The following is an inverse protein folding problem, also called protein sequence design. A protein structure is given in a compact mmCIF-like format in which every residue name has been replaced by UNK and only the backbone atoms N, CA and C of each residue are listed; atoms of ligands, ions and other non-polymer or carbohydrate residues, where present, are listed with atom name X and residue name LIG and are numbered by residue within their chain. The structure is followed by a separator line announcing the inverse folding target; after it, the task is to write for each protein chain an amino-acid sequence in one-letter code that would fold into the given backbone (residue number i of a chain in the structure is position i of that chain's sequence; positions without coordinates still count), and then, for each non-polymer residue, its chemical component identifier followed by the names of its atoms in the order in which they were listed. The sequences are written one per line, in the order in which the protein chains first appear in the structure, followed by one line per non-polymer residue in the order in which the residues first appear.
data_IF_759718190442
#
_entry.id   IF_759718190442
#
_cell.length_a   1.000
_cell.length_b   1.000
_cell.length_c   1.000
_cell.angle_alpha   90.00
_cell.angle_beta   90.00
_cell.angle_gamma   90.00
#
_symmetry.space_group_name_H-M   'P 1'
#
loop_
_entity.id
_entity.type
_entity.pdbx_description
1 polymer ?
#
# COMPACT_ATOMS: atom_id res chain seq x y z
N UNK A 1 -45.42 -59.61 36.74
CA UNK A 1 -44.25 -60.01 36.08
C UNK A 1 -43.61 -58.54 35.11
N UNK A 2 -42.03 -58.45 36.32
CA UNK A 2 -40.78 -57.85 35.40
C UNK A 2 -40.26 -58.38 34.94
N UNK A 3 -39.24 -58.44 34.16
CA UNK A 3 -37.82 -58.69 34.08
C UNK A 3 -37.19 -57.70 33.95
N UNK A 4 -35.41 -57.61 34.05
CA UNK A 4 -34.62 -56.88 34.05
C UNK A 4 -33.62 -55.95 32.99
N UNK A 5 -33.10 -54.65 33.51
CA UNK A 5 -31.93 -54.19 32.79
C UNK A 5 -30.66 -54.98 32.92
N UNK A 6 -30.39 -54.77 31.71
CA UNK A 6 -28.53 -55.07 31.22
C UNK A 6 -27.73 -54.47 31.85
N UNK A 7 -26.79 -54.36 32.11
CA UNK A 7 -25.89 -54.15 32.99
C UNK A 7 -23.97 -54.58 32.13
N UNK A 8 -23.46 -53.87 32.04
CA UNK A 8 -21.35 -54.01 31.47
C UNK A 8 -21.37 -54.10 30.02
N UNK A 9 -20.29 -53.48 29.48
CA UNK A 9 -19.06 -53.71 30.01
C UNK A 9 -18.13 -52.22 30.07
N UNK A 10 -17.37 -52.01 30.90
CA UNK A 10 -16.07 -51.58 30.63
C UNK A 10 -15.11 -52.43 29.83
N UNK A 11 -13.97 -50.97 28.73
CA UNK A 11 -13.27 -51.88 28.80
C UNK A 11 -12.27 -51.01 28.21
N UNK A 12 -11.11 -50.46 29.72
CA UNK A 12 -9.51 -50.39 29.42
C UNK A 12 -9.15 -50.77 28.17
N UNK A 13 -8.50 -50.02 27.14
CA UNK A 13 -7.07 -50.11 26.80
C UNK A 13 -6.55 -48.34 26.61
N UNK A 14 -5.65 -48.13 28.04
CA UNK A 14 -4.08 -48.84 27.47
C UNK A 14 -3.67 -47.54 26.82
N UNK A 15 -2.86 -47.03 27.85
CA UNK A 15 -1.88 -45.86 27.07
C UNK A 15 -1.14 -46.60 25.51
N UNK A 16 -0.51 -45.82 24.91
CA UNK A 16 0.58 -45.51 23.98
C UNK A 16 1.10 -43.98 24.76
N UNK A 17 2.18 -43.98 25.34
CA UNK A 17 3.31 -43.57 25.36
C UNK A 17 4.06 -43.19 24.68
N UNK A 18 3.86 -42.49 23.22
CA UNK A 18 5.02 -41.86 22.76
C UNK A 18 6.14 -41.11 23.34
N UNK A 19 7.06 -41.19 23.96
CA UNK A 19 8.11 -40.19 24.08
C UNK A 19 8.76 -40.24 22.75
N UNK A 20 8.66 -38.72 22.19
CA UNK A 20 9.92 -38.26 21.25
C UNK A 20 10.47 -36.99 21.43
N UNK A 21 11.59 -37.20 22.13
CA UNK A 21 12.83 -36.46 21.88
C UNK A 21 12.50 -35.02 21.43
N UNK A 22 13.15 -33.89 22.65
CA UNK A 22 13.61 -33.08 22.12
C UNK A 22 14.09 -32.66 21.07
N UNK A 23 13.75 -31.87 20.63
CA UNK A 23 13.94 -30.73 19.32
C UNK A 23 14.45 -29.49 19.60
N UNK A 24 16.04 -29.84 19.64
CA UNK A 24 17.01 -28.56 19.43
C UNK A 24 16.62 -27.45 19.51
N UNK A 25 17.00 -26.49 20.76
CA UNK A 25 16.64 -25.00 20.90
C UNK A 25 18.55 -24.87 19.88
N UNK A 26 18.21 -24.82 18.72
CA UNK A 26 18.67 -23.21 18.07
C UNK A 26 18.55 -23.46 16.56
N UNK A 27 18.00 -22.55 16.14
CA UNK A 27 18.59 -21.80 15.32
C UNK A 27 18.09 -20.12 14.89
N UNK A 28 17.84 -19.89 16.39
CA UNK A 28 17.24 -18.19 15.91
C UNK A 28 18.88 -17.38 15.89
N UNK A 29 19.56 -17.81 15.87
CA UNK A 29 21.09 -17.05 16.39
C UNK A 29 21.95 -17.05 14.49
N UNK A 30 21.25 -17.93 13.31
CA UNK A 30 21.66 -17.59 12.00
C UNK A 30 20.70 -16.24 11.58
N UNK A 31 19.70 -16.66 11.09
CA UNK A 31 18.71 -15.92 11.09
C UNK A 31 19.37 -14.17 11.44
N UNK A 32 19.15 -13.78 12.67
CA UNK A 32 19.49 -12.92 13.24
C UNK A 32 20.95 -12.64 12.94
N UNK A 33 21.98 -13.16 12.28
CA UNK A 33 23.13 -12.83 11.80
C UNK A 33 22.97 -12.07 10.27
N UNK A 34 22.30 -13.21 9.81
CA UNK A 34 22.26 -12.45 8.27
C UNK A 34 21.17 -11.70 8.33
N UNK A 35 20.31 -10.83 8.69
CA UNK A 35 19.82 -10.08 8.97
C UNK A 35 20.59 -8.30 9.79
N UNK A 36 20.93 -8.97 10.21
CA UNK A 36 21.85 -8.02 10.57
C UNK A 36 23.07 -7.58 9.72
N UNK A 37 23.66 -8.85 9.37
CA UNK A 37 24.67 -8.24 8.75
C UNK A 37 24.05 -7.71 7.16
N UNK A 38 22.91 -7.99 6.99
CA UNK A 38 22.50 -6.94 5.62
C UNK A 38 22.32 -5.81 6.15
N UNK A 39 21.66 -5.49 7.00
CA UNK A 39 21.23 -4.32 7.42
C UNK A 39 21.86 -3.21 8.02
N UNK A 40 23.39 -3.51 8.62
CA UNK A 40 24.60 -3.55 9.05
C UNK A 40 25.15 -2.85 7.56
N UNK A 41 25.55 -3.78 6.65
CA UNK A 41 26.49 -3.46 5.41
C UNK A 41 25.24 -2.27 4.98
N UNK A 42 24.27 -2.45 4.52
CA UNK A 42 23.47 -0.93 3.99
C UNK A 42 23.55 0.04 4.90
N UNK A 43 23.42 0.05 6.21
CA UNK A 43 23.78 1.44 7.23
C UNK A 43 24.99 1.86 6.60
N UNK A 44 26.07 0.83 6.59
CA UNK A 44 27.84 1.72 6.26
C UNK A 44 27.87 2.24 5.49
N UNK A 45 26.78 1.27 3.85
CA UNK A 45 26.89 2.01 2.37
C UNK A 45 26.05 3.39 2.27
N UNK A 46 25.65 3.73 3.18
CA UNK A 46 24.35 5.08 3.54
C UNK A 46 25.15 5.87 4.35
N UNK A 47 25.95 5.72 5.19
CA UNK A 47 27.04 6.63 5.63
C UNK A 47 27.96 7.20 5.00
N UNK A 48 29.15 6.28 4.25
CA UNK A 48 29.89 6.55 3.27
C UNK A 48 29.10 7.13 2.13
N UNK A 49 27.78 6.93 1.32
CA UNK A 49 27.26 7.84 0.26
C UNK A 49 27.13 9.04 0.90
N UNK A 50 26.83 9.19 1.99
CA UNK A 50 26.45 10.59 3.35
C UNK A 50 27.36 11.37 3.15
N UNK A 51 28.88 11.02 3.54
CA UNK A 51 30.13 11.73 3.34
C UNK A 51 30.84 11.91 2.14
N UNK A 52 30.76 11.26 1.46
CA UNK A 52 31.20 11.24 -0.22
C UNK A 52 30.25 12.13 -0.61
N UNK A 53 28.88 12.16 -0.42
CA UNK A 53 27.85 13.49 -1.08
C UNK A 53 28.13 15.09 -0.35
N UNK A 54 28.59 14.70 1.20
CA UNK A 54 29.32 16.02 2.11
C UNK A 54 30.95 16.51 1.43
N UNK A 55 31.46 15.63 1.05
CA UNK A 55 33.42 15.87 0.49
C UNK A 55 32.46 16.70 -1.48
N UNK A 56 31.80 16.43 -1.78
CA UNK A 56 31.40 16.48 -3.32
C UNK A 56 30.76 18.18 -2.86
N UNK A 57 30.21 18.62 -2.07
CA UNK A 57 29.88 19.91 -1.57
C UNK A 57 30.86 20.99 -1.40
N UNK A 58 31.32 20.40 -0.47
CA UNK A 58 32.64 21.19 -0.11
C UNK A 58 33.64 21.65 -0.93
N UNK A 59 33.62 20.28 -1.97
CA UNK A 59 34.99 21.09 -3.38
C UNK A 59 34.18 22.07 -4.83
N UNK A 60 32.82 22.22 -4.13
CA UNK A 60 31.99 23.15 -4.97
C UNK A 60 32.13 24.33 -4.33
N UNK A 61 32.48 24.99 -3.24
CA UNK A 61 32.48 26.43 -2.66
C UNK A 61 33.67 26.92 -2.95
N UNK A 62 34.78 26.75 -3.61
CA UNK A 62 35.87 27.71 -4.06
C UNK A 62 36.40 27.24 -5.46
N UNK A 63 35.23 28.39 -6.04
CA UNK A 63 35.93 28.96 -7.27
C UNK A 63 34.24 30.11 -7.81
N UNK A 64 34.52 31.05 -7.16
CA UNK A 64 33.90 32.59 -7.49
C UNK A 64 34.40 33.81 -6.67
N UNK A 65 35.94 34.34 -6.51
CA UNK A 65 35.75 35.75 -6.34
C UNK A 65 36.16 36.56 -7.20
N UNK A 66 35.56 37.52 -8.25
CA UNK A 66 36.49 38.66 -8.36
C UNK A 66 34.95 39.52 -9.12
N UNK A 67 34.57 41.08 -8.69
CA UNK A 67 34.25 42.17 -9.00
C UNK A 67 33.15 42.97 -8.71
N UNK A 68 34.11 43.94 -7.98
CA UNK A 68 33.33 45.25 -7.71
C UNK A 68 32.03 46.07 -7.95
N UNK A 69 31.31 46.56 -7.02
CA UNK A 69 31.32 48.09 -6.63
C UNK A 69 30.26 48.75 -7.17
N UNK A 70 28.87 48.95 -6.59
CA UNK A 70 28.85 50.29 -6.39
C UNK A 70 27.95 50.43 -5.16
N UNK A 71 27.86 51.93 -4.63
CA UNK A 71 27.39 52.36 -3.79
C UNK A 71 25.94 52.81 -3.47
N UNK A 72 24.73 53.43 -2.90
CA UNK A 72 23.83 53.93 -2.97
C UNK A 72 23.31 53.63 -1.58
N UNK A 73 23.07 54.02 -0.37
CA UNK A 73 22.26 54.77 0.43
C UNK A 73 20.95 54.76 -0.13
N UNK A 74 19.58 54.74 0.69
CA UNK A 74 18.81 55.35 2.04
C UNK A 74 17.92 54.66 2.57
N UNK A 75 17.83 54.78 3.64
CA UNK A 75 16.90 55.04 4.68
C UNK A 75 15.46 53.66 4.70
N UNK A 76 14.89 53.28 5.61
CA UNK A 76 13.97 53.39 6.91
C UNK A 76 12.87 52.47 6.44
N UNK A 77 12.44 51.61 7.00
CA UNK A 77 11.00 51.43 7.37
C UNK A 77 9.98 52.24 8.01
N UNK A 78 8.41 51.82 8.07
CA UNK A 78 8.16 51.46 9.45
C UNK A 78 6.89 50.31 9.17
N UNK A 79 6.58 49.92 9.89
CA UNK A 79 5.11 48.95 10.00
C UNK A 79 4.35 50.20 10.48
N UNK A 80 2.94 49.34 10.02
CA UNK A 80 1.74 49.43 10.75
C UNK A 80 0.49 48.83 10.26
N UNK A 81 -0.64 47.60 10.74
CA UNK A 81 -1.01 47.40 11.58
C UNK A 81 -2.73 47.91 11.20
N UNK A 82 -3.75 47.25 10.59
CA UNK A 82 -5.13 46.49 11.39
C UNK A 82 -6.06 47.80 11.05
N UNK A 83 -7.23 47.05 10.00
CA UNK A 83 -8.56 47.83 10.56
C UNK A 83 -9.68 47.39 9.53
N UNK A 84 -10.24 46.01 9.15
CA UNK A 84 -11.54 45.92 9.98
C UNK A 84 -13.21 46.52 8.97
N UNK A 85 -14.12 45.69 8.29
CA UNK A 85 -15.15 46.09 8.06
C UNK A 85 -15.61 46.38 6.60
N UNK A 86 -16.38 46.40 6.02
CA UNK A 86 -17.70 45.55 5.66
C UNK A 86 -18.22 46.32 4.46
N UNK A 87 -19.56 45.18 3.94
CA UNK A 87 -21.02 46.06 3.12
C UNK A 87 -20.04 46.16 1.30
N UNK A 88 -20.89 46.06 0.43
CA UNK A 88 -21.95 45.51 0.09
C UNK A 88 -22.18 44.82 -1.67
N UNK A 89 -22.87 45.04 -2.02
CA UNK A 89 -23.97 44.37 -3.55
C UNK A 89 -23.69 45.54 -4.08
N UNK A 90 -23.46 45.42 -5.70
CA UNK A 90 -24.59 45.95 -6.90
C UNK A 90 -23.35 45.28 -8.00
N UNK A 91 -24.41 44.39 -8.49
CA UNK A 91 -25.32 44.44 -9.68
C UNK A 91 -24.57 44.98 -11.54
N UNK A 92 -24.11 44.42 -12.37
CA UNK A 92 -25.16 44.25 -13.69
C UNK A 92 -24.42 42.99 -14.43
N UNK A 93 -25.55 42.56 -15.20
CA UNK A 93 -25.50 41.64 -16.27
C UNK A 93 -24.79 42.30 -17.30
N UNK A 94 -24.28 41.70 -18.26
CA UNK A 94 -25.13 41.30 -19.59
C UNK A 94 -23.90 40.65 -20.47
N UNK A 95 -24.34 39.48 -21.17
CA UNK A 95 -24.44 39.68 -22.78
C UNK A 95 -23.52 38.10 -23.12
N UNK A 96 -24.00 37.07 -23.62
CA UNK A 96 -24.29 35.60 -24.51
C UNK A 96 -23.58 36.38 -25.64
N UNK A 97 -23.04 35.07 -26.24
CA UNK A 97 -23.28 34.90 -28.04
C UNK A 97 -22.56 34.04 -28.09
N UNK A 98 -23.21 32.64 -28.53
CA UNK A 98 -23.42 31.61 -29.53
C UNK A 98 -22.50 31.51 -31.22
N UNK A 99 -21.59 30.74 -31.18
CA UNK A 99 -21.73 30.08 -32.53
C UNK A 99 -20.69 28.53 -32.89
N UNK A 100 -21.33 27.53 -32.65
CA UNK A 100 -21.75 26.73 -33.65
C UNK A 100 -20.35 26.27 -35.19
N UNK A 101 -19.49 25.66 -35.21
CA UNK A 101 -20.13 23.87 -35.52
C UNK A 101 -19.63 23.79 -36.69
N UNK A 102 -18.90 22.72 -37.21
CA UNK A 102 -18.50 22.11 -38.79
C UNK A 102 -17.22 21.53 -38.77
N UNK A 103 -16.62 20.35 -39.29
CA UNK A 103 -16.71 18.82 -40.41
C UNK A 103 -16.22 18.60 -41.01
N UNK A 104 -16.12 17.61 -41.19
CA UNK A 104 -14.85 16.71 -42.43
C UNK A 104 -13.79 16.59 -42.27
N UNK A 105 -12.90 14.94 -42.36
CA UNK A 105 -13.27 13.86 -42.78
C UNK A 105 -12.03 14.24 -44.52
N UNK A 106 -10.82 13.38 -44.29
CA UNK A 106 -10.39 12.55 -44.80
C UNK A 106 -10.58 12.16 -46.17
N UNK A 107 -9.70 11.46 -46.65
CA UNK A 107 -8.64 10.75 -46.65
C UNK A 107 -7.36 10.64 -47.46
N UNK A 108 -5.69 9.54 -47.74
CA UNK A 108 -5.86 8.29 -48.20
C UNK A 108 -4.40 7.92 -48.11
N UNK A 109 -3.45 6.88 -48.35
CA UNK A 109 -2.38 6.82 -49.27
C UNK A 109 -1.36 6.09 -48.45
N UNK A 110 -1.43 4.29 -48.45
CA UNK A 110 -0.26 3.18 -49.15
C UNK A 110 0.90 3.83 -48.37
N UNK A 111 1.59 2.17 -47.58
CA UNK A 111 1.66 0.85 -48.14
C UNK A 111 2.66 0.21 -47.06
N UNK A 112 2.59 -1.30 -47.24
CA UNK A 112 3.04 -2.19 -46.59
C UNK A 112 4.78 -2.09 -46.76
N UNK A 113 5.92 -2.77 -46.61
CA UNK A 113 6.54 -3.57 -46.62
C UNK A 113 7.69 -4.33 -45.66
N UNK A 114 7.64 -5.79 -45.44
CA UNK A 114 8.31 -6.61 -44.55
C UNK A 114 9.67 -6.61 -44.43
N UNK A 115 10.02 -7.21 -43.37
CA UNK A 115 11.06 -8.02 -43.28
C UNK A 115 12.42 -7.95 -42.34
N UNK A 116 12.33 -9.01 -41.25
CA UNK A 116 13.82 -9.11 -40.43
C UNK A 116 14.41 -10.23 -40.68
N UNK A 117 16.15 -10.85 -40.62
CA UNK A 117 16.60 -10.26 -39.45
C UNK A 117 17.98 -9.88 -39.41
N UNK A 118 18.50 -9.52 -38.26
CA UNK A 118 20.25 -9.94 -37.77
C UNK A 118 20.58 -9.76 -36.59
N UNK A 119 20.86 -10.65 -35.85
CA UNK A 119 20.98 -11.23 -34.49
C UNK A 119 22.48 -10.31 -34.74
N UNK A 120 23.30 -10.20 -33.59
CA UNK A 120 24.37 -9.62 -33.04
C UNK A 120 24.10 -10.03 -31.28
N UNK A 121 25.13 -10.86 -31.01
CA UNK A 121 25.61 -11.23 -29.85
C UNK A 121 25.68 -10.05 -28.61
N UNK A 122 25.10 -10.73 -27.72
CA UNK A 122 26.06 -10.42 -26.15
C UNK A 122 26.93 -9.26 -25.64
N UNK A 123 26.45 -8.16 -24.93
CA UNK A 123 27.50 -8.50 -23.75
C UNK A 123 26.02 -7.75 -21.98
N UNK A 124 26.56 -8.65 -21.45
CA UNK A 124 26.03 -8.63 -20.04
C UNK A 124 26.63 -7.74 -19.68
N UNK A 125 25.30 -6.55 -19.23
CA UNK A 125 25.62 -5.66 -18.16
C UNK A 125 24.58 -5.86 -17.19
N UNK A 126 25.70 -6.12 -15.97
CA UNK A 126 25.05 -6.21 -14.34
C UNK A 126 23.87 -5.16 -14.51
N UNK A 127 22.33 -5.44 -13.95
CA UNK A 127 21.74 -4.88 -13.74
C UNK A 127 21.35 -4.27 -12.21
N UNK A 128 22.63 -3.05 -12.15
CA UNK A 128 22.45 -2.45 -10.54
C UNK A 128 20.78 -1.94 -10.64
N UNK A 129 20.10 -2.31 -9.77
CA UNK A 129 18.44 -2.16 -9.48
C UNK A 129 18.83 -1.14 -8.83
N UNK A 130 18.69 0.36 -9.07
CA UNK A 130 18.93 1.64 -8.62
C UNK A 130 17.32 1.87 -8.82
N UNK A 131 16.56 1.58 -7.69
CA UNK A 131 14.80 1.81 -7.60
C UNK A 131 15.31 3.58 -7.45
N UNK A 132 15.67 4.27 -7.64
CA UNK A 132 15.56 5.73 -7.20
C UNK A 132 15.47 6.71 -8.38
N UNK A 133 14.03 6.55 -9.39
CA UNK A 133 13.66 7.12 -10.31
C UNK A 133 12.86 6.88 -10.56
N UNK A 134 11.50 6.81 -10.36
CA UNK A 134 9.77 6.61 -10.57
C UNK A 134 8.90 5.57 -9.48
N UNK A 135 9.53 5.36 -8.62
CA UNK A 135 9.42 4.05 -7.49
C UNK A 135 7.72 4.21 -7.64
N UNK A 136 7.00 3.24 -7.18
CA UNK A 136 5.65 2.79 -6.92
C UNK A 136 5.69 2.95 -5.36
N UNK A 137 4.63 3.52 -5.31
CA UNK A 137 3.99 3.53 -3.55
C UNK A 137 3.26 2.23 -3.51
N UNK A 138 3.96 1.90 -2.07
CA UNK A 138 3.36 0.67 -1.35
C UNK A 138 2.24 1.10 -0.14
N UNK A 139 1.09 -0.06 0.01
CA UNK A 139 -0.18 0.00 0.86
C UNK A 139 -0.25 -1.17 1.34
N UNK A 140 -1.08 -1.03 2.25
CA UNK A 140 -1.62 -2.49 2.99
C UNK A 140 -3.15 -1.95 3.26
N UNK A 141 -4.43 -3.12 2.54
CA UNK A 141 -5.68 -2.87 2.50
C UNK A 141 -5.95 -4.16 3.61
N UNK A 142 -7.01 -3.62 4.15
CA UNK A 142 -7.73 -4.93 5.01
C UNK A 142 -9.25 -5.48 4.02
N UNK A 143 -8.89 -6.69 4.85
CA UNK A 143 -10.40 -7.07 3.82
C UNK A 143 -10.73 -8.18 5.00
N UNK A 144 -12.08 -8.88 4.97
CA UNK A 144 -12.99 -9.86 5.93
C UNK A 144 -12.50 -11.31 5.11
N UNK A 145 -11.69 -11.90 5.09
CA UNK A 145 -12.19 -13.24 4.76
C UNK A 145 -13.24 -14.45 5.21
N UNK A 146 -13.64 -14.26 6.49
CA UNK A 146 -14.19 -15.12 7.25
C UNK A 146 -15.91 -14.22 6.89
N UNK A 147 -16.85 -14.87 7.18
CA UNK A 147 -18.53 -14.26 6.99
C UNK A 147 -18.72 -13.72 8.37
N UNK A 148 -18.88 -12.61 7.84
CA UNK A 148 -19.61 -11.74 8.86
C UNK A 148 -20.82 -10.16 8.76
N UNK A 149 -22.15 -10.38 9.15
CA UNK A 149 -22.91 -9.66 8.88
C UNK A 149 -22.81 -8.06 9.55
N UNK A 150 -22.33 -7.45 8.55
CA UNK A 150 -22.96 -5.77 8.66
C UNK A 150 -24.55 -5.60 7.99
N UNK A 151 -25.36 -5.02 9.04
CA UNK A 151 -26.74 -5.29 8.42
C UNK A 151 -27.48 -5.51 7.76
N UNK A 152 -27.46 -6.23 7.70
CA UNK A 152 -28.02 -8.26 7.42
C UNK A 152 -27.28 -8.89 6.16
N UNK A 153 -25.80 -8.15 5.58
CA UNK A 153 -25.30 -8.26 4.12
C UNK A 153 -24.10 -9.17 4.75
N UNK A 154 -23.85 -10.48 4.09
CA UNK A 154 -22.13 -10.54 4.65
C UNK A 154 -21.00 -10.14 3.86
N UNK A 155 -20.48 -9.36 4.29
CA UNK A 155 -19.22 -8.32 4.25
C UNK A 155 -17.93 -9.21 3.68
N UNK A 156 -18.07 -10.63 3.71
CA UNK A 156 -16.79 -11.81 3.54
C UNK A 156 -16.07 -11.42 1.93
N UNK A 157 -14.98 -11.12 2.17
CA UNK A 157 -14.30 -11.01 1.13
C UNK A 157 -12.70 -11.25 1.28
N UNK A 158 -12.37 -11.86 0.63
CA UNK A 158 -10.51 -12.97 0.50
C UNK A 158 -10.20 -12.82 -0.29
N UNK A 159 -8.48 -13.03 -0.38
CA UNK A 159 -7.95 -12.82 -1.51
C UNK A 159 -8.48 -13.76 -2.67
N UNK A 160 -8.93 -15.06 -2.58
CA UNK A 160 -9.42 -15.67 -3.08
C UNK A 160 -10.32 -15.46 -4.24
N UNK A 161 -11.27 -14.17 -3.25
CA UNK A 161 -12.53 -13.85 -4.46
C UNK A 161 -11.77 -12.80 -5.16
N UNK A 162 -11.02 -12.32 -4.41
CA UNK A 162 -10.18 -11.03 -5.48
C UNK A 162 -9.49 -11.85 -6.67
N UNK A 163 -8.93 -13.13 -6.36
CA UNK A 163 -8.16 -13.73 -7.59
C UNK A 163 -9.17 -13.86 -8.54
N UNK A 164 -10.44 -14.35 -8.09
CA UNK A 164 -11.51 -14.96 -9.20
C UNK A 164 -12.47 -13.91 -9.88
N UNK A 165 -11.95 -12.12 -9.06
CA UNK A 165 -12.82 -11.14 -9.89
C UNK A 165 -12.20 -11.10 -11.35
N UNK A 166 -13.03 -11.00 -12.28
CA UNK A 166 -13.34 -11.10 -14.01
C UNK A 166 -12.65 -9.43 -14.37
N UNK A 167 -12.67 -8.42 -13.50
CA UNK A 167 -12.82 -6.86 -13.46
C UNK A 167 -12.11 -6.48 -12.40
N UNK A 168 -11.54 -5.30 -12.34
CA UNK A 168 -11.08 -4.29 -11.23
C UNK A 168 -11.83 -4.33 -10.21
N UNK A 169 -11.59 -4.49 -9.02
CA UNK A 169 -12.44 -4.58 -7.24
C UNK A 169 -12.23 -3.50 -7.32
N UNK A 170 -13.59 -2.93 -7.27
CA UNK A 170 -13.94 -1.28 -6.18
C UNK A 170 -13.67 -1.81 -5.02
N UNK A 171 -12.57 -1.03 -4.40
CA UNK A 171 -12.37 -1.27 -2.70
C UNK A 171 -13.24 -0.40 -2.02
N UNK A 172 -14.21 -0.85 -2.23
CA UNK A 172 -15.48 -0.35 -1.51
C UNK A 172 -15.82 -0.53 0.30
N UNK A 173 -16.92 0.55 0.81
CA UNK A 173 -16.98 0.39 1.94
C UNK A 173 -16.26 1.47 3.15
N UNK A 174 -14.93 1.59 2.99
CA UNK A 174 -14.31 2.32 3.69
C UNK A 174 -14.84 3.36 3.77
N UNK A 175 -15.20 3.60 5.46
CA UNK A 175 -15.99 4.99 6.22
C UNK A 175 -14.95 5.66 7.43
N UNK A 176 -13.40 5.53 6.85
CA UNK A 176 -12.74 6.37 8.10
C UNK A 176 -12.22 7.06 6.39
N UNK A 177 -12.42 8.76 7.42
CA UNK A 177 -11.73 9.78 6.86
C UNK A 177 -10.36 9.79 6.19
N UNK A 178 -8.87 9.10 6.78
CA UNK A 178 -8.34 8.87 6.93
C UNK A 178 -7.97 8.28 5.82
N UNK A 179 -8.91 7.18 5.85
CA UNK A 179 -8.23 5.34 4.82
C UNK A 179 -8.77 5.85 3.86
N UNK A 180 -9.78 6.70 3.38
CA UNK A 180 -10.10 7.63 2.26
C UNK A 180 -9.44 8.27 1.70
N UNK A 181 -8.54 9.26 2.18
CA UNK A 181 -7.57 10.22 1.87
C UNK A 181 -6.27 9.24 1.63
N UNK A 182 -5.55 8.43 2.01
CA UNK A 182 -5.17 6.94 1.70
C UNK A 182 -4.90 6.77 0.32
N UNK A 183 -6.35 6.47 -0.08
CA UNK A 183 -6.67 5.72 -1.57
C UNK A 183 -6.84 6.93 -2.40
N UNK A 184 -7.06 8.47 -2.19
CA UNK A 184 -7.20 10.29 -3.03
C UNK A 184 -5.45 9.48 -3.16
N UNK A 185 -4.67 9.27 -1.99
CA UNK A 185 -3.32 9.79 -2.43
C UNK A 185 -2.64 8.16 -3.55
N UNK A 186 -3.06 7.31 -3.49
CA UNK A 186 -2.88 5.75 -4.41
C UNK A 186 -3.29 6.59 -6.15
N UNK A 187 -1.84 5.69 -6.88
CA UNK A 187 -1.68 5.90 -8.08
C UNK A 187 -1.66 4.95 -9.05
N UNK A 188 -2.11 4.82 -10.27
CA UNK A 188 -2.25 3.52 -11.12
C UNK A 188 -0.89 3.07 -11.23
N UNK A 189 -0.79 1.62 -10.70
CA UNK A 189 0.80 1.07 -10.57
C UNK A 189 1.26 0.90 -9.33
N UNK A 190 0.64 1.46 -8.29
CA UNK A 190 1.19 1.35 -7.12
C UNK A 190 0.54 -0.07 -6.34
N UNK A 191 1.39 -0.58 -5.83
CA UNK A 191 1.26 -2.12 -5.14
C UNK A 191 0.77 -1.92 -3.90
N UNK A 192 -0.52 -3.02 -3.49
CA UNK A 192 -1.02 -3.26 -1.99
C UNK A 192 -0.39 -4.94 -1.39
N UNK A 193 -0.43 -4.57 0.38
CA UNK A 193 -0.97 -6.00 0.45
C UNK A 193 -2.16 -6.16 1.11
N UNK A 194 -2.54 -7.10 0.38
CA UNK A 194 -3.85 -7.87 0.68
C UNK A 194 -4.06 -8.24 2.24
N UNK A 195 -4.54 -7.43 3.39
CA UNK A 195 -4.33 -8.11 4.82
C UNK A 195 -6.13 -8.71 4.96
N UNK A 196 -5.73 -10.34 5.83
CA UNK A 196 -6.93 -10.90 5.97
C UNK A 196 -7.19 -10.19 7.73
N UNK A 197 -7.95 -9.32 8.32
CA UNK A 197 -8.60 -9.21 9.10
C UNK A 197 -10.25 -9.77 10.10
N UNK A 198 -10.23 -9.54 11.02
CA UNK A 198 -11.02 -9.81 11.91
C UNK A 198 -11.71 -11.37 11.85
N UNK A 199 -10.59 -12.18 11.61
CA UNK A 199 -10.35 -14.17 11.35
C UNK A 199 -9.72 -14.11 11.65
N UNK A 200 -9.90 -15.75 12.57
CA UNK A 200 -9.07 -16.23 13.32
C UNK A 200 -7.77 -16.68 13.39
N UNK A 201 -7.36 -16.30 12.21
CA UNK A 201 -6.00 -15.92 11.92
C UNK A 201 -5.53 -15.19 10.84
N UNK A 202 -5.39 -13.42 11.81
CA UNK A 202 -5.16 -12.58 10.77
C UNK A 202 -3.74 -12.33 10.40
N UNK A 203 -3.25 -12.07 9.00
CA UNK A 203 -2.33 -11.57 8.77
C UNK A 203 -2.20 -11.01 7.16
N UNK A 204 -1.36 -10.83 6.27
CA UNK A 204 -1.07 -10.62 4.83
C UNK A 204 -1.27 -12.13 4.53
N UNK A 205 -2.13 -11.84 3.11
CA UNK A 205 -2.30 -13.14 2.19
C UNK A 205 -1.68 -13.01 0.98
N UNK A 206 -1.47 -12.08 0.55
CA UNK A 206 -0.65 -11.85 -0.92
C UNK A 206 -0.04 -9.89 -0.96
N UNK A 207 -0.72 -9.80 -2.44
CA UNK A 207 -0.20 -9.06 -3.21
C UNK A 207 -1.47 -8.54 -3.92
N UNK A 208 -1.70 -7.07 -4.29
CA UNK A 208 -2.33 -6.64 -5.28
C UNK A 208 -1.87 -5.62 -5.91
N UNK A 209 -2.52 -4.93 -6.92
CA UNK A 209 -2.17 -3.93 -7.74
C UNK A 209 -3.34 -2.70 -7.62
N UNK A 210 -2.72 -1.20 -7.53
CA UNK A 210 -4.36 -0.19 -7.73
C UNK A 210 -4.17 0.07 -9.26
N UNK A 211 -4.91 -0.32 -9.80
CA UNK A 211 -5.27 -0.52 -11.41
C UNK A 211 -6.44 0.83 -11.84
N UNK A 212 -6.92 1.19 -10.80
CA UNK A 212 -7.17 2.90 -11.03
C UNK A 212 -7.34 3.21 -10.16
N UNK A 213 -7.27 4.85 -10.54
CA UNK A 213 -7.26 5.64 -9.19
C UNK A 213 -8.52 6.11 -8.59
N UNK A 214 -8.48 6.43 -7.52
CA UNK A 214 -9.85 7.01 -7.21
C UNK A 214 -11.18 7.28 -7.83
N UNK A 215 -12.46 7.10 -7.45
CA UNK A 215 -13.71 7.50 -7.94
C UNK A 215 -14.34 7.87 -6.59
N UNK A 216 -15.75 8.28 -7.11
CA UNK A 216 -16.59 7.95 -5.71
C UNK A 216 -17.04 6.62 -5.34
N UNK A 217 -17.38 6.30 -4.54
CA UNK A 217 -18.03 5.29 -3.59
C UNK A 217 -19.81 4.99 -3.77
N UNK A 218 -19.90 4.30 -5.11
CA UNK A 218 -21.70 4.48 -5.27
C UNK A 218 -22.14 3.79 -4.32
N UNK A 219 -21.68 2.97 -3.14
CA UNK A 219 -22.13 1.73 -2.14
C UNK A 219 -22.45 2.86 -1.34
N UNK A 220 -21.83 3.98 -1.18
CA UNK A 220 -22.64 4.97 -0.21
C UNK A 220 -23.80 5.84 -0.36
N UNK A 221 -24.45 5.20 -1.41
CA UNK A 221 -25.69 6.02 -2.25
C UNK A 221 -27.14 5.20 -1.79
N UNK A 222 -26.83 4.29 -1.62
CA UNK A 222 -27.66 2.52 -1.18
C UNK A 222 -28.04 2.47 -0.10
N UNK A 223 -29.51 2.53 0.15
CA UNK A 223 -30.05 2.66 1.33
C UNK A 223 -29.58 0.84 1.52
N UNK A 224 -30.01 -0.10 0.76
CA UNK A 224 -29.96 -1.31 1.25
C UNK A 224 -28.22 -2.07 1.12
N UNK A 225 -27.25 -0.99 0.78
CA UNK A 225 -25.92 -1.51 0.88
C UNK A 225 -25.71 -1.71 2.67
N UNK A 226 -25.03 -2.61 2.96
CA UNK A 226 -24.28 -2.20 4.63
C UNK A 226 -23.80 -0.81 4.88
N UNK A 227 -22.71 -0.53 3.64
CA UNK A 227 -22.03 0.94 3.82
C UNK A 227 -22.58 1.91 3.47
N UNK A 228 -24.35 1.86 3.02
CA UNK A 228 -24.71 3.35 2.90
C UNK A 228 -24.01 4.26 4.17
N UNK A 229 -24.32 5.38 3.68
CA UNK A 229 -23.97 6.90 4.42
C UNK A 229 -25.44 8.14 3.85
N UNK A 230 -27.00 8.03 4.35
CA UNK A 230 -27.20 9.30 3.86
C UNK A 230 -26.75 10.40 4.35
N UNK A 231 -25.63 10.53 4.70
CA UNK A 231 -25.11 12.03 4.61
C UNK A 231 -24.10 12.57 3.47
N UNK A 232 -24.41 11.06 2.81
CA UNK A 232 -23.29 11.36 1.29
C UNK A 232 -24.25 11.14 0.26
N UNK A 233 -23.97 12.50 -0.70
CA UNK A 233 -25.23 12.40 -2.25
C UNK A 233 -23.90 12.66 -3.22
N UNK A 234 -24.45 12.54 -4.41
CA UNK A 234 -24.28 12.19 -5.91
C UNK A 234 -23.39 13.31 -6.13
N UNK A 235 -24.23 14.94 -5.71
CA UNK A 235 -23.53 16.23 -5.70
C UNK A 235 -22.44 16.77 -4.52
N UNK A 236 -22.33 15.80 -3.84
CA UNK A 236 -21.69 15.72 -2.54
C UNK A 236 -20.84 14.45 -1.98
N UNK A 237 -20.16 13.90 -2.92
CA UNK A 237 -19.78 12.31 -2.14
C UNK A 237 -18.86 12.48 -1.36
N UNK A 238 -19.12 11.73 -0.33
CA UNK A 238 -18.05 11.93 0.77
C UNK A 238 -17.14 10.75 1.02
N UNK A 239 -17.12 9.83 -0.09
CA UNK A 239 -16.44 8.87 0.35
C UNK A 239 -16.39 8.21 -1.54
N UNK A 240 -14.67 7.29 -1.64
CA UNK A 240 -14.29 6.96 -2.62
C UNK A 240 -13.76 5.94 -2.69
N UNK A 241 -13.51 5.40 -3.34
CA UNK A 241 -12.57 3.86 -3.85
C UNK A 241 -11.69 4.15 -4.66
N UNK A 242 -10.82 3.36 -4.86
CA UNK A 242 -9.74 3.07 -5.59
C UNK A 242 -10.24 1.50 -6.70
N UNK A 243 -9.40 1.06 -7.73
CA UNK A 243 -9.74 -0.44 -8.45
C UNK A 243 -8.46 -0.87 -8.55
N UNK A 244 -8.75 -2.04 -7.73
CA UNK A 244 -7.69 -2.99 -7.79
C UNK A 244 -7.62 -4.37 -8.65
N UNK A 245 -6.68 -4.94 -8.50
CA UNK A 245 -6.46 -6.43 -9.06
C UNK A 245 -5.21 -7.22 -8.46
N UNK A 246 -5.90 -8.74 -8.36
CA UNK A 246 -5.07 -9.27 -7.88
C UNK A 246 -3.72 -10.02 -8.44
N UNK A 247 -3.06 -9.76 -7.99
CA UNK A 247 -1.11 -9.93 -8.37
C UNK A 247 -0.67 -11.28 -7.92
N UNK A 248 -0.52 -11.64 -6.57
CA UNK A 248 0.02 -12.77 -6.05
C UNK A 248 -0.51 -13.04 -4.65
N UNK A 249 -0.62 -14.67 -4.60
CA UNK A 249 -1.00 -14.84 -2.98
C UNK A 249 0.00 -15.83 -2.35
N UNK A 250 0.39 -15.65 -1.32
CA UNK A 250 1.27 -15.87 -1.18
C UNK A 250 0.81 -17.66 0.30
N UNK A 251 1.35 -18.50 0.08
CA UNK A 251 1.54 -19.66 0.38
C UNK A 251 1.41 -20.10 1.59
N UNK A 252 2.14 -19.20 2.52
CA UNK A 252 1.50 -18.85 3.99
C UNK A 252 1.52 -17.28 4.00
N UNK A 253 0.09 -17.42 5.45
CA UNK A 253 -0.17 -16.19 5.64
C UNK A 253 1.66 -15.23 6.54
N UNK A 254 1.47 -14.20 6.25
CA UNK A 254 2.40 -13.43 7.22
C UNK A 254 1.91 -12.76 8.27
N UNK A 255 1.75 -13.31 9.06
CA UNK A 255 0.64 -13.53 10.17
C UNK A 255 0.60 -12.14 11.11
N UNK A 256 -0.31 -12.13 11.62
CA UNK A 256 -0.14 -10.68 12.50
C UNK A 256 0.94 -10.96 14.09
N UNK A 257 0.93 -11.94 14.37
CA UNK A 257 1.68 -12.48 15.66
C UNK A 257 2.95 -12.12 15.16
N UNK A 258 3.41 -12.81 13.75
CA UNK A 258 4.73 -12.34 13.02
C UNK A 258 5.07 -11.03 12.80
N UNK A 259 4.33 -10.19 12.21
CA UNK A 259 4.19 -9.18 11.94
C UNK A 259 4.45 -7.92 13.62
N UNK A 260 4.02 -8.09 14.60
CA UNK A 260 4.22 -7.61 15.77
C UNK A 260 5.28 -8.27 16.22
N UNK A 261 6.15 -9.35 16.30
CA UNK A 261 7.40 -9.73 16.76
C UNK A 261 8.26 -8.91 16.07
N UNK A 262 8.28 -8.31 15.14
CA UNK A 262 8.88 -7.94 14.44
C UNK A 262 8.88 -6.29 14.64
N UNK A 263 8.11 -6.02 15.25
CA UNK A 263 7.98 -4.24 15.46
C UNK A 263 8.16 -3.60 16.53
N UNK A 264 9.52 -4.42 17.10
CA UNK A 264 9.82 -3.82 18.63
C UNK A 264 10.55 -2.45 18.07
N UNK A 265 11.15 -1.62 18.96
CA UNK A 265 11.49 -0.59 18.83
C UNK A 265 13.31 -1.02 18.33
N UNK A 266 13.51 -0.55 17.18
CA UNK A 266 14.86 -1.10 16.54
C UNK A 266 14.38 -1.75 15.39
N UNK A 267 13.56 -2.73 15.38
CA UNK A 267 13.27 -3.97 14.31
C UNK A 267 13.01 -3.28 12.90
N UNK A 268 12.73 -3.67 12.12
CA UNK A 268 12.54 -3.80 10.67
C UNK A 268 10.79 -3.42 10.29
N UNK A 269 9.68 -3.66 11.48
CA UNK A 269 8.64 -3.31 11.06
C UNK A 269 8.30 -1.98 12.23
N UNK A 270 8.69 -1.80 12.81
CA UNK A 270 8.48 -0.61 14.16
C UNK A 270 7.77 0.49 13.29
N UNK A 271 7.90 0.92 12.50
CA UNK A 271 6.93 1.81 11.95
C UNK A 271 5.72 1.36 11.27
N UNK A 272 5.67 0.34 10.97
CA UNK A 272 4.28 -0.41 10.35
C UNK A 272 3.19 0.15 10.77
N UNK A 273 2.45 1.22 9.72
CA UNK A 273 1.47 1.94 10.43
C UNK A 273 0.11 0.97 11.12
N UNK A 274 -0.28 -0.10 9.84
CA UNK A 274 -1.49 -1.22 10.30
C UNK A 274 -1.34 -1.23 11.75
N UNK A 275 -0.07 -1.73 12.30
CA UNK A 275 0.29 -1.99 13.92
C UNK A 275 -0.12 -0.85 14.72
N UNK A 276 -0.05 0.37 14.35
CA UNK A 276 -0.20 1.63 15.27
C UNK A 276 -1.42 2.01 15.48
N UNK A 277 -1.81 1.92 13.90
CA UNK A 277 -3.42 2.71 14.36
C UNK A 277 -4.51 1.55 13.86
N UNK A 278 -4.34 0.39 14.61
CA UNK A 278 -5.73 -0.76 14.69
C UNK A 278 -6.53 -0.53 13.99
N UNK A 279 -7.88 0.64 13.78
CA UNK A 279 -8.76 1.13 13.22
C UNK A 279 -8.72 1.59 12.35
N UNK A 280 -7.28 1.93 11.52
CA UNK A 280 -7.44 2.45 9.80
C UNK A 280 -7.20 1.03 8.94
N UNK A 281 -7.84 0.81 7.96
CA UNK A 281 -7.92 -0.11 7.36
C UNK A 281 -7.41 -0.21 5.93
N UNK A 282 -7.15 1.30 5.66
CA UNK A 282 -5.89 1.43 4.59
C UNK A 282 -5.16 2.38 5.06
N UNK A 283 -3.63 1.88 4.98
CA UNK A 283 -2.24 2.60 5.26
C UNK A 283 -1.43 2.60 4.20
N UNK A 284 -0.30 3.13 4.59
CA UNK A 284 0.97 3.17 3.62
C UNK A 284 1.67 2.30 4.35
N UNK A 285 2.62 1.81 3.14
CA UNK A 285 3.56 0.93 3.73
C UNK A 285 5.07 1.28 3.20
N UNK A 286 6.08 2.05 3.95
CA UNK A 286 7.42 2.18 3.56
C UNK A 286 7.74 1.36 2.19
N UNK A 287 8.85 1.73 1.59
CA UNK A 287 9.68 0.89 0.75
C UNK A 287 10.39 -0.16 1.50
N UNK A 288 10.69 0.36 2.27
CA UNK A 288 12.10 -1.06 3.18
C UNK A 288 10.90 -1.84 4.27
N UNK A 289 9.82 -1.86 4.30
CA UNK A 289 8.94 -2.37 5.17
C UNK A 289 8.17 -3.39 3.93
N UNK A 290 7.67 -2.99 2.94
CA UNK A 290 7.46 -3.78 1.94
C UNK A 290 8.35 -4.82 1.42
N UNK A 291 9.58 -4.75 1.23
CA UNK A 291 10.89 -5.47 1.13
C UNK A 291 11.19 -6.17 1.70
N UNK A 292 11.07 -5.60 3.57
CA UNK A 292 10.89 -6.53 4.70
C UNK A 292 9.54 -7.98 4.27
N UNK A 293 8.82 -7.26 4.35
CA UNK A 293 7.61 -8.20 4.38
C UNK A 293 7.61 -9.35 3.16
N UNK A 294 7.99 -9.23 2.17
CA UNK A 294 8.02 -9.59 0.95
C UNK A 294 9.24 -10.73 0.94
N UNK A 295 10.45 -10.63 1.56
CA UNK A 295 11.13 -11.68 1.96
C UNK A 295 11.00 -12.45 2.85
N UNK A 296 9.80 -12.01 3.69
CA UNK A 296 9.43 -12.82 4.89
C UNK A 296 8.72 -14.03 4.34
N UNK A 297 7.79 -13.44 3.06
CA UNK A 297 6.57 -14.33 2.26
C UNK A 297 7.46 -15.61 1.50
N UNK A 298 8.68 -15.11 0.78
CA UNK A 298 9.34 -15.81 -0.05
C UNK A 298 10.28 -16.74 1.31
N UNK A 299 10.51 -16.76 2.10
CA UNK A 299 11.06 -17.43 2.95
C UNK A 299 10.47 -18.84 3.62
N UNK A 300 9.48 -18.96 3.70
CA UNK A 300 8.20 -19.12 4.08
C UNK A 300 7.75 -20.12 2.82
N UNK A 301 8.02 -19.90 1.65
CA UNK A 301 7.51 -20.87 0.69
C UNK A 301 8.52 -21.61 0.48
N UNK A 302 9.58 -21.29 0.61
CA UNK A 302 10.84 -22.10 0.78
C UNK A 302 11.37 -23.66 1.43
N UNK A 303 10.58 -23.14 3.10
CA UNK A 303 10.68 -23.96 3.92
C UNK A 303 9.98 -25.42 4.38
N UNK A 304 9.36 -25.52 2.88
CA UNK A 304 8.30 -26.78 2.80
C UNK A 304 9.07 -28.11 2.02
#
# INVERSE_FOLDING_TARGET
MAPPSPKNKTRSRSAIVVNETAASTRPRRVAKNIIKEVGESLAQRSADRAAATRSANEAKTTDTSKATGNKGKVDRLPKRKAGKEASEQTTSDNNARKRTKTANTEPNGKQEDEANPKVNHEEAREVDVDDKGAGKSYWLMKAEPESRFEKGVDVKFSIDDLREAKEPEAWDGVRNAAARNHMRAMKKGDLAFFYHSNCKVPGIAGTMEIVREHSVDESAFDPAHPYYDAKSSRDNPKWEVVHVEFRSKFKNLVTLAELKSLAKPGDALENLQMLKQSRLSVSPVRPEEWRFIMSLAEEQDIKI
#
